data_IF_599212092017
#
_entry.id   IF_599212092017
#
_cell.length_a   1.000
_cell.length_b   1.000
_cell.length_c   1.000
_cell.angle_alpha   90.00
_cell.angle_beta   90.00
_cell.angle_gamma   90.00
#
_symmetry.space_group_name_H-M   'P 1'
#
loop_
_entity.id
_entity.type
_entity.pdbx_description
1 polymer ?
#
# COMPACT_ATOMS: atom_id res chain seq x y z
N UNK A 1 7.25 10.41 -16.93
CA UNK A 1 6.43 9.89 -16.40
C UNK A 1 5.57 11.05 -15.33
N UNK A 2 4.41 10.72 -15.12
CA UNK A 2 3.21 11.33 -14.58
C UNK A 2 3.39 10.54 -13.16
N UNK A 3 4.34 10.98 -12.28
CA UNK A 3 4.13 10.30 -10.47
C UNK A 3 3.95 11.26 -9.42
N UNK A 4 2.89 10.10 -8.74
CA UNK A 4 2.59 10.89 -7.52
C UNK A 4 3.37 10.16 -6.53
N UNK A 5 3.55 11.50 -5.63
CA UNK A 5 4.47 10.67 -4.15
C UNK A 5 3.30 10.97 -2.88
N UNK A 6 3.37 10.16 -2.34
CA UNK A 6 2.42 10.15 -1.15
C UNK A 6 3.03 10.43 0.18
N UNK A 7 3.80 11.19 0.80
CA UNK A 7 4.60 11.45 1.82
C UNK A 7 3.56 10.72 3.60
N UNK A 8 3.90 10.07 4.21
CA UNK A 8 2.90 9.27 5.29
C UNK A 8 3.87 9.61 6.51
N UNK A 9 4.46 10.78 6.81
CA UNK A 9 5.26 11.19 7.90
C UNK A 9 4.40 11.27 9.36
N UNK A 10 3.03 11.35 8.52
CA UNK A 10 1.93 11.36 10.35
C UNK A 10 0.83 10.26 10.09
N UNK A 11 1.15 9.21 9.55
CA UNK A 11 0.37 8.55 8.93
C UNK A 11 -0.53 8.66 7.69
N UNK A 12 -1.63 7.82 7.86
CA UNK A 12 -3.04 8.13 6.59
C UNK A 12 -4.26 7.90 6.90
N UNK A 13 -5.27 8.45 6.93
CA UNK A 13 -6.74 8.15 6.80
C UNK A 13 -7.57 8.44 5.64
N UNK A 14 -8.49 8.00 5.44
CA UNK A 14 -8.76 8.14 4.00
C UNK A 14 -9.40 9.40 3.71
N UNK A 15 -10.22 10.48 4.37
CA UNK A 15 -9.84 11.62 4.65
C UNK A 15 -8.76 12.49 4.44
N UNK A 16 -8.08 12.18 5.12
CA UNK A 16 -6.90 12.84 4.79
C UNK A 16 -6.39 12.88 2.74
N UNK A 17 -6.07 11.28 2.58
CA UNK A 17 -5.85 11.13 1.36
C UNK A 17 -6.69 11.61 0.29
N UNK A 18 -8.04 11.49 0.56
CA UNK A 18 -9.10 12.58 -0.10
C UNK A 18 -9.08 14.20 -0.24
N UNK A 19 -8.79 14.58 0.91
CA UNK A 19 -8.42 16.18 1.01
C UNK A 19 -6.64 16.36 0.42
N UNK A 20 -5.96 15.53 0.47
CA UNK A 20 -4.46 16.05 -0.20
C UNK A 20 -4.75 16.06 -1.61
N UNK A 21 -5.50 14.56 -2.24
CA UNK A 21 -6.17 14.51 -3.90
C UNK A 21 -6.44 15.15 -4.53
N UNK A 22 -7.73 15.78 -3.68
CA UNK A 22 -8.78 17.34 -3.78
C UNK A 22 -7.88 18.58 -4.14
N UNK A 23 -6.71 18.89 -3.61
CA UNK A 23 -5.99 20.22 -3.64
C UNK A 23 -5.25 19.98 -5.47
N UNK A 24 -4.89 19.13 -5.87
CA UNK A 24 -4.35 18.48 -6.83
C UNK A 24 -5.54 18.81 -8.18
N UNK A 25 -7.00 18.45 -7.78
CA UNK A 25 -7.63 18.74 -8.81
C UNK A 25 -8.05 19.94 -9.77
N UNK A 26 -7.77 20.07 -11.07
CA UNK A 26 -8.76 21.03 -11.66
C UNK A 26 -10.22 21.59 -11.45
N UNK A 27 -10.84 20.58 -11.87
CA UNK A 27 -12.87 20.48 -11.51
C UNK A 27 -12.72 20.08 -10.00
N UNK A 28 -12.24 21.56 -8.81
CA UNK A 28 -12.62 20.84 -7.60
C UNK A 28 -14.89 20.85 -7.15
N UNK A 29 -14.97 21.86 -7.63
CA UNK A 29 -16.57 21.94 -7.63
C UNK A 29 -17.19 20.77 -8.43
N UNK A 30 -16.66 20.61 -9.52
CA UNK A 30 -17.30 18.91 -10.32
C UNK A 30 -17.10 18.17 -9.61
N UNK A 31 -15.91 17.41 -8.88
CA UNK A 31 -15.82 16.49 -8.23
C UNK A 31 -16.63 16.42 -6.50
N UNK A 32 -16.66 18.01 -5.50
CA UNK A 32 -17.79 17.42 -5.12
C UNK A 32 -19.20 17.62 -5.74
N UNK A 33 -19.25 17.99 -6.71
CA UNK A 33 -21.31 17.68 -7.22
C UNK A 33 -21.07 16.45 -7.36
N UNK A 34 -20.00 15.60 -8.44
CA UNK A 34 -20.38 14.42 -8.05
C UNK A 34 -20.28 13.64 -7.32
N UNK A 35 -19.25 13.29 -6.44
CA UNK A 35 -19.42 13.07 -4.72
C UNK A 35 -20.48 12.93 -4.01
N UNK A 36 -21.11 14.00 -4.14
CA UNK A 36 -22.84 14.49 -3.38
C UNK A 36 -24.09 13.89 -4.47
N UNK A 37 -23.55 13.62 -5.31
CA UNK A 37 -24.66 13.27 -6.20
C UNK A 37 -24.57 11.08 -6.31
N UNK A 38 -23.61 10.38 -5.80
CA UNK A 38 -23.39 9.20 -5.86
C UNK A 38 -24.26 8.48 -5.65
N UNK A 39 -25.69 8.76 -4.35
CA UNK A 39 -26.49 7.94 -4.13
C UNK A 39 -25.90 7.46 -3.00
N UNK A 40 -25.28 7.63 -2.01
CA UNK A 40 -24.89 7.49 -0.90
C UNK A 40 -25.81 7.75 0.12
N UNK A 41 -26.48 7.33 0.61
CA UNK A 41 -27.95 7.65 1.93
C UNK A 41 -27.29 8.38 2.80
N UNK A 42 -27.59 9.77 3.11
CA UNK A 42 -27.70 10.59 3.88
C UNK A 42 -26.48 11.07 4.16
N UNK A 43 -25.25 10.68 2.90
CA UNK A 43 -23.83 11.56 3.22
C UNK A 43 -23.89 12.81 1.90
N UNK A 44 -23.08 13.39 3.08
CA UNK A 44 -22.77 15.14 2.10
C UNK A 44 -21.11 15.18 2.83
N UNK A 45 -20.51 15.36 1.47
CA UNK A 45 -19.22 15.67 1.56
C UNK A 45 -18.67 17.22 0.81
N UNK A 46 -18.09 17.69 2.06
CA UNK A 46 -17.54 19.42 2.37
C UNK A 46 -16.05 19.37 2.38
N UNK A 47 -15.55 19.87 1.53
CA UNK A 47 -13.86 20.58 1.76
C UNK A 47 -13.44 21.90 2.37
N UNK A 48 -13.15 21.55 4.03
CA UNK A 48 -13.50 22.90 4.36
C UNK A 48 -11.26 23.27 4.74
N UNK A 49 -11.31 24.67 4.66
CA UNK A 49 -9.66 24.80 4.80
C UNK A 49 -9.62 24.60 6.46
N UNK A 50 -8.03 23.83 6.25
CA UNK A 50 -8.19 23.91 8.14
C UNK A 50 -6.51 24.21 8.22
N UNK A 51 -6.16 24.23 9.40
CA UNK A 51 -4.79 24.32 9.27
C UNK A 51 -4.21 23.73 10.70
N UNK A 52 -2.96 23.08 10.62
CA UNK A 52 -2.49 22.51 11.40
C UNK A 52 -1.12 22.61 11.69
N UNK A 53 -0.73 23.09 13.12
CA UNK A 53 0.69 23.59 13.38
C UNK A 53 0.90 24.71 12.06
N UNK A 54 0.10 25.84 12.01
CA UNK A 54 0.84 26.71 10.88
C UNK A 54 1.08 25.97 9.63
N UNK A 55 0.64 24.81 9.23
CA UNK A 55 0.40 24.38 8.05
C UNK A 55 -0.84 24.25 7.07
N UNK A 56 -1.42 24.78 6.11
CA UNK A 56 -2.91 25.35 5.81
C UNK A 56 -3.30 23.96 4.45
N UNK A 57 -4.11 23.63 4.76
CA UNK A 57 -4.46 22.12 3.45
C UNK A 57 -5.98 22.11 3.80
N UNK A 58 -6.33 20.89 3.26
CA UNK A 58 -7.97 20.72 3.45
C UNK A 58 -8.39 19.49 3.72
N UNK A 59 -9.16 20.16 4.84
CA UNK A 59 -9.85 19.02 5.62
C UNK A 59 -11.47 18.29 5.00
N UNK A 60 -11.17 17.13 4.47
CA UNK A 60 -12.21 16.18 4.06
C UNK A 60 -13.18 16.23 4.85
N UNK A 61 -14.34 17.03 5.29
CA UNK A 61 -15.88 16.85 6.14
C UNK A 61 -17.00 16.13 5.45
N UNK A 62 -16.93 14.52 5.91
CA UNK A 62 -18.04 13.41 5.37
C UNK A 62 -19.03 13.26 6.50
N UNK A 63 -20.20 13.77 6.44
CA UNK A 63 -21.43 13.93 7.34
C UNK A 63 -22.28 13.32 7.06
N UNK A 64 -22.88 11.83 7.74
CA UNK A 64 -24.09 11.15 7.55
C UNK A 64 -24.96 11.51 8.07
N UNK A 65 -26.20 11.73 7.49
CA UNK A 65 -27.83 12.09 7.76
C UNK A 65 -27.03 13.59 9.00
N UNK A 66 -26.43 14.47 8.23
CA UNK A 66 -25.67 15.89 9.23
C UNK A 66 -24.92 15.70 10.37
N UNK A 67 -24.97 14.39 10.69
CA UNK A 67 -23.56 14.36 11.84
C UNK A 67 -22.53 13.67 11.10
N UNK A 68 -20.89 14.25 11.53
CA UNK A 68 -19.71 14.07 11.96
C UNK A 68 -19.69 12.51 12.26
N UNK A 69 -19.64 11.73 11.93
CA UNK A 69 -18.93 10.22 12.98
C UNK A 69 -17.37 10.95 13.51
N UNK A 70 -16.76 11.54 14.36
CA UNK A 70 -15.93 11.74 15.40
C UNK A 70 -16.01 10.66 15.56
N UNK A 71 -14.22 10.61 14.68
CA UNK A 71 -13.35 9.17 15.21
C UNK A 71 -13.15 9.20 17.00
N UNK A 72 -13.97 8.60 17.78
CA UNK A 72 -13.69 8.66 18.91
C UNK A 72 -12.85 9.38 20.42
N UNK A 73 -14.08 10.10 20.83
CA UNK A 73 -13.74 10.62 22.18
C UNK A 73 -15.12 10.37 22.63
N UNK A 74 -15.56 9.93 22.58
CA UNK A 74 -16.81 9.65 23.86
C UNK A 74 -16.02 10.56 25.44
N UNK A 75 -15.41 10.83 25.59
CA UNK A 75 -14.79 11.37 27.57
C UNK A 75 -16.27 12.17 27.50
N UNK A 76 -17.07 11.17 28.74
CA UNK A 76 -17.86 11.41 29.09
C UNK A 76 -17.62 12.15 30.50
N UNK A 77 -17.07 13.20 30.74
CA UNK A 77 -16.50 13.75 32.32
C UNK A 77 -17.48 13.09 33.08
N UNK A 78 -17.61 12.05 33.86
CA UNK A 78 -18.70 11.54 35.00
C UNK A 78 -17.67 11.89 36.42
N UNK A 79 -18.21 13.17 36.64
CA UNK A 79 -18.05 14.15 37.82
C UNK A 79 -18.99 13.77 38.36
N UNK A 80 -18.43 12.30 39.05
CA UNK A 80 -19.53 11.96 40.55
C UNK A 80 -18.37 12.17 41.99
N UNK A 81 -18.32 13.19 42.32
CA UNK A 81 -17.58 13.30 43.57
C UNK A 81 -18.43 12.93 44.50
N UNK A 82 -18.74 11.61 44.83
CA UNK A 82 -19.68 11.56 46.00
C UNK A 82 -18.42 11.16 47.29
N UNK A 83 -18.20 12.32 48.12
CA UNK A 83 -17.41 12.35 49.47
C UNK A 83 -18.54 11.70 50.21
N UNK A 84 -18.37 9.82 50.47
CA UNK A 84 -18.68 9.99 51.36
C UNK A 84 -17.63 9.20 52.43
N UNK A 85 -17.67 9.99 53.34
CA UNK A 85 -17.06 10.28 54.89
C UNK A 85 -17.96 9.33 55.52
N UNK A 86 -17.45 8.21 55.96
CA UNK A 86 -18.19 7.24 57.22
C UNK A 86 -16.92 7.25 57.99
N UNK A 87 -17.57 7.88 59.36
CA UNK A 87 -17.23 7.99 60.75
C UNK A 87 -17.98 6.09 60.86
N UNK A 88 -16.87 5.40 61.32
CA UNK A 88 -17.03 4.04 62.19
C UNK A 88 -16.92 4.28 63.49
N UNK A 89 -17.90 4.28 64.39
CA UNK A 89 -18.16 3.84 65.79
C UNK A 89 -18.53 2.30 65.71
N UNK A 90 -17.84 1.60 65.98
CA UNK A 90 -17.31 0.42 66.86
C UNK A 90 -18.95 -0.05 68.14
N UNK A 91 -20.26 -0.35 67.71
CA UNK A 91 -20.62 -1.08 68.77
C UNK A 91 -21.30 -2.38 68.28
N UNK A 92 -20.69 -3.64 69.10
CA UNK A 92 -20.78 -4.78 69.32
C UNK A 92 -22.42 -4.89 69.79
N UNK A 93 -23.73 -5.51 69.26
CA UNK A 93 -24.78 -6.49 70.08
C UNK A 93 -25.04 -7.15 69.20
N UNK A 94 -25.23 -8.51 69.31
CA UNK A 94 -26.03 -9.56 69.09
C UNK A 94 -27.04 -9.43 69.69
N UNK A 95 -27.91 -9.81 68.65
CA UNK A 95 -29.67 -10.79 68.46
C UNK A 95 -30.31 -10.94 66.87
N UNK A 96 -30.45 -12.23 67.30
CA UNK A 96 -31.28 -13.25 66.25
C UNK A 96 -32.91 -12.66 66.41
N UNK A 97 -33.55 -12.40 64.95
CA UNK A 97 -34.85 -12.59 64.79
C UNK A 97 -35.19 -12.76 63.34
N UNK A 98 -35.96 -13.42 62.54
CA UNK A 98 -36.39 -13.03 61.45
C UNK A 98 -37.85 -12.94 61.59
N UNK A 99 -38.01 -11.87 60.07
CA UNK A 99 -38.93 -12.06 59.69
C UNK A 99 -39.05 -11.78 58.01
N UNK A 100 -39.74 -12.54 57.74
CA UNK A 100 -40.10 -12.23 55.78
C UNK A 100 -40.86 -11.45 55.95
N UNK A 101 -40.75 -10.04 54.90
CA UNK A 101 -41.63 -8.89 53.79
C UNK A 101 -41.07 -8.92 52.92
N UNK A 102 -42.04 -9.20 52.30
CA UNK A 102 -42.15 -9.35 50.31
C UNK A 102 -43.04 -7.82 50.78
N UNK A 103 -41.95 -6.80 49.59
CA UNK A 103 -42.69 -5.90 49.16
C UNK A 103 -41.87 -5.86 47.70
N UNK A 104 -42.66 -6.35 46.88
CA UNK A 104 -42.74 -5.63 45.54
C UNK A 104 -42.84 -4.17 45.15
N UNK A 105 -41.53 -3.51 44.36
CA UNK A 105 -42.30 -2.62 44.20
C UNK A 105 -41.88 -2.64 42.43
N UNK A 106 -43.01 -1.94 41.50
CA UNK A 106 -42.80 -2.16 40.68
C UNK A 106 -42.44 -0.84 40.00
N UNK A 107 -41.07 -0.40 39.54
CA UNK A 107 -41.05 0.93 39.13
C UNK A 107 -40.77 0.58 37.72
N UNK A 108 -41.77 1.05 36.90
CA UNK A 108 -41.65 1.19 35.50
C UNK A 108 -40.96 2.59 35.09
N UNK A 109 -39.51 2.60 34.87
CA UNK A 109 -39.09 3.32 34.30
C UNK A 109 -38.60 3.00 32.72
N UNK A 110 -39.83 3.77 31.78
CA UNK A 110 -39.78 4.00 30.01
C UNK A 110 -38.19 4.60 30.14
N UNK A 111 -36.93 4.27 30.06
CA UNK A 111 -36.31 4.78 29.66
C UNK A 111 -35.85 4.60 27.87
N UNK A 112 -36.82 5.71 27.44
CA UNK A 112 -36.46 5.93 25.66
C UNK A 112 -35.01 6.05 25.50
N UNK A 113 -34.28 4.59 25.31
CA UNK A 113 -32.84 4.14 25.10
C UNK A 113 -33.14 4.39 23.57
N UNK A 114 -33.20 5.91 22.50
CA UNK A 114 -32.77 5.15 21.44
C UNK A 114 -31.53 4.44 21.23
N UNK A 115 -31.81 3.31 20.95
CA UNK A 115 -30.68 1.91 20.39
C UNK A 115 -30.16 2.61 19.16
N UNK A 116 -29.02 3.65 18.59
CA UNK A 116 -28.33 3.38 17.59
C UNK A 116 -28.18 2.07 17.38
N UNK A 117 -28.86 1.52 16.14
CA UNK A 117 -28.72 0.33 15.82
C UNK A 117 -27.68 0.66 14.96
N UNK A 118 -26.02 0.21 15.19
CA UNK A 118 -25.04 0.22 14.59
C UNK A 118 -25.21 -1.05 13.60
N UNK A 119 -25.94 -0.76 12.27
CA UNK A 119 -25.75 -1.54 11.05
C UNK A 119 -24.35 -2.39 10.79
N UNK A 120 -23.89 -2.97 11.19
CA UNK A 120 -22.78 -4.15 11.21
C UNK A 120 -23.17 -4.53 9.64
N UNK A 121 -21.90 -3.84 8.45
CA UNK A 121 -22.08 -3.87 7.08
C UNK A 121 -20.99 -5.30 7.07
N UNK A 122 -21.96 -6.20 6.08
CA UNK A 122 -20.42 -7.05 5.49
C UNK A 122 -20.10 -6.77 4.41
N UNK A 123 -18.93 -7.39 3.82
CA UNK A 123 -18.26 -7.45 2.90
C UNK A 123 -19.31 -7.46 1.27
N UNK A 124 -20.30 -7.91 1.61
CA UNK A 124 -21.16 -8.66 0.19
C UNK A 124 -22.31 -6.76 -0.01
N UNK A 125 -22.32 -6.32 1.20
CA UNK A 125 -23.70 -5.41 1.75
C UNK A 125 -23.20 -4.13 0.97
N UNK A 126 -21.10 -3.56 1.56
CA UNK A 126 -20.39 -2.61 0.92
C UNK A 126 -20.20 -2.95 -0.42
N UNK A 127 -20.32 -3.89 -1.17
CA UNK A 127 -19.80 -4.45 -2.67
C UNK A 127 -21.01 -4.05 -3.33
N UNK A 128 -22.91 -4.30 -2.88
CA UNK A 128 -24.07 -4.10 -3.32
C UNK A 128 -23.74 -2.08 -3.41
N UNK A 129 -23.30 -1.89 -2.25
CA UNK A 129 -23.38 -0.26 -2.41
C UNK A 129 -22.70 0.58 -3.71
N UNK A 130 -21.58 -0.26 -3.49
CA UNK A 130 -20.15 0.29 -4.17
C UNK A 130 -21.19 0.58 -5.79
N UNK A 131 -21.76 -0.97 -5.85
CA UNK A 131 -22.00 -1.18 -7.58
C UNK A 131 -23.21 -0.32 -7.71
N UNK A 132 -23.96 -0.09 -6.75
CA UNK A 132 -24.89 0.92 -7.30
C UNK A 132 -24.76 2.73 -7.42
N UNK A 133 -23.72 2.94 -7.23
CA UNK A 133 -23.03 4.35 -7.05
C UNK A 133 -22.81 4.70 -8.75
N UNK A 134 -22.90 5.91 -8.82
CA UNK A 134 -22.92 6.62 -9.80
C UNK A 134 -21.76 6.75 -10.38
N UNK A 135 -20.82 6.17 -10.46
CA UNK A 135 -19.67 5.92 -10.37
C UNK A 135 -19.22 5.39 -12.31
N UNK A 136 -17.64 5.64 -12.77
CA UNK A 136 -17.26 4.82 -13.64
C UNK A 136 -17.02 3.55 -13.18
N UNK A 137 -16.60 2.39 -13.90
CA UNK A 137 -16.52 1.17 -13.91
C UNK A 137 -15.43 0.94 -12.96
N UNK A 138 -14.75 1.43 -13.77
CA UNK A 138 -12.98 1.24 -13.31
C UNK A 138 -12.72 1.79 -11.71
N UNK A 139 -13.26 2.92 -11.71
CA UNK A 139 -13.75 3.51 -9.78
C UNK A 139 -14.20 2.57 -8.71
N UNK A 140 -15.79 2.11 -9.77
CA UNK A 140 -15.74 0.96 -8.77
C UNK A 140 -15.32 -0.42 -8.70
N UNK A 141 -14.65 -0.77 -9.58
CA UNK A 141 -13.38 -1.87 -9.31
C UNK A 141 -12.26 -1.42 -8.10
N UNK A 142 -11.54 -0.46 -8.52
CA UNK A 142 -10.59 -0.11 -7.74
C UNK A 142 -11.34 -0.29 -6.10
N UNK A 143 -12.06 0.73 -5.82
CA UNK A 143 -13.14 0.64 -4.27
C UNK A 143 -13.31 -0.84 -4.17
N UNK A 144 -13.63 -1.44 -4.66
CA UNK A 144 -14.13 -2.88 -4.77
C UNK A 144 -12.89 -3.62 -4.23
N UNK A 145 -11.51 -3.49 -5.10
CA UNK A 145 -10.50 -4.17 -4.56
C UNK A 145 -9.68 -3.89 -3.27
N UNK A 146 -10.17 -2.34 -3.19
CA UNK A 146 -9.53 -1.98 -1.68
C UNK A 146 -10.60 -2.51 -0.42
N UNK A 147 -11.71 -2.58 -0.44
CA UNK A 147 -12.87 -2.95 0.04
C UNK A 147 -12.53 -4.70 0.68
N UNK A 148 -11.81 -4.97 -0.36
CA UNK A 148 -11.62 -6.91 -0.91
C UNK A 148 -10.21 -7.41 0.60
N UNK A 149 -9.43 -6.19 0.07
CA UNK A 149 -8.53 -6.39 0.78
C UNK A 149 -8.64 -5.47 2.84
N UNK A 150 -9.34 -4.80 2.65
CA UNK A 150 -9.99 -4.86 4.24
C UNK A 150 -10.92 -6.11 4.76
N UNK A 151 -11.34 -6.98 3.73
CA UNK A 151 -12.25 -7.86 4.45
C UNK A 151 -11.29 -8.88 4.51
N UNK A 152 -10.14 -9.41 3.91
CA UNK A 152 -9.14 -9.85 3.90
C UNK A 152 -8.47 -10.25 5.48
N UNK A 153 -7.88 -8.50 5.48
CA UNK A 153 -7.36 -8.32 6.65
C UNK A 153 -8.16 -8.58 8.01
N UNK A 154 -9.41 -8.32 8.03
CA UNK A 154 -10.16 -8.60 8.84
C UNK A 154 -10.31 -9.66 9.37
N UNK A 155 -10.65 -10.64 8.15
CA UNK A 155 -10.93 -12.03 8.26
C UNK A 155 -9.74 -12.30 9.28
N UNK A 156 -8.66 -12.39 8.77
CA UNK A 156 -7.56 -12.58 9.04
C UNK A 156 -7.23 -12.32 10.47
N UNK A 157 -7.63 -11.13 10.86
CA UNK A 157 -7.14 -10.74 12.64
C UNK A 157 -8.77 -11.20 13.35
N UNK A 158 -10.12 -11.40 12.52
CA UNK A 158 -10.45 -12.38 13.54
C UNK A 158 -10.85 -13.79 13.18
N UNK A 159 -9.74 -14.50 12.85
CA UNK A 159 -9.65 -15.71 12.19
C UNK A 159 -10.70 -16.52 12.16
N UNK A 160 -11.54 -15.96 11.36
CA UNK A 160 -13.02 -16.22 10.54
C UNK A 160 -13.21 -16.08 9.11
N UNK A 161 -13.61 -16.89 8.37
CA UNK A 161 -13.97 -16.83 6.64
C UNK A 161 -13.98 -15.55 6.54
N UNK A 162 -13.68 -14.89 5.02
CA UNK A 162 -14.25 -13.63 4.47
C UNK A 162 -15.74 -12.98 4.54
N UNK A 163 -16.36 -14.24 4.16
CA UNK A 163 -17.95 -14.22 4.42
C UNK A 163 -18.78 -13.76 5.67
N UNK A 164 -18.14 -14.34 6.30
CA UNK A 164 -18.54 -13.97 7.84
C UNK A 164 -18.17 -12.83 8.71
N UNK A 165 -17.50 -11.72 8.13
CA UNK A 165 -16.65 -10.40 8.63
C UNK A 165 -17.71 -9.34 8.64
N UNK A 166 -17.64 -9.13 9.80
CA UNK A 166 -18.55 -7.57 10.10
C UNK A 166 -17.56 -6.61 10.43
N UNK A 167 -18.23 -5.40 9.48
CA UNK A 167 -17.26 -4.40 9.60
C UNK A 167 -18.00 -3.58 10.75
N UNK A 168 -16.92 -2.85 11.41
CA UNK A 168 -17.38 -2.57 12.58
C UNK A 168 -17.34 -0.55 12.04
N UNK A 169 -16.01 -0.01 11.96
CA UNK A 169 -15.95 1.07 11.79
C UNK A 169 -15.55 1.28 10.56
N UNK A 170 -15.08 0.65 9.50
CA UNK A 170 -14.41 0.39 7.99
C UNK A 170 -16.16 0.33 6.88
N UNK A 171 -17.17 0.18 7.67
CA UNK A 171 -18.10 -0.50 6.96
C UNK A 171 -19.20 0.65 6.73
N UNK A 172 -18.61 1.69 7.96
CA UNK A 172 -19.95 3.46 7.95
C UNK A 172 -19.41 4.12 6.65
N UNK A 173 -20.85 4.56 6.67
CA UNK A 173 -20.82 5.63 5.30
C UNK A 173 -19.53 6.38 4.83
N UNK A 174 -18.97 7.11 6.01
CA UNK A 174 -18.03 7.91 5.97
C UNK A 174 -16.86 7.45 4.91
N UNK A 175 -16.42 6.20 5.62
CA UNK A 175 -15.52 4.91 5.43
C UNK A 175 -15.43 4.93 3.68
N UNK A 176 -16.83 4.32 3.21
CA UNK A 176 -17.08 4.05 1.78
C UNK A 176 -17.01 5.45 0.65
N UNK A 177 -17.46 6.78 1.44
CA UNK A 177 -16.97 7.78 0.77
C UNK A 177 -16.12 8.34 0.98
N UNK A 178 -15.22 7.97 1.52
CA UNK A 178 -13.60 8.10 1.71
C UNK A 178 -12.90 7.16 0.45
N UNK A 179 -13.12 6.02 0.80
CA UNK A 179 -12.62 4.83 -0.32
C UNK A 179 -13.06 5.43 -1.80
N UNK A 180 -14.13 5.83 -1.72
CA UNK A 180 -14.77 5.79 -3.38
C UNK A 180 -14.65 7.35 -3.83
N UNK A 181 -14.01 8.26 -3.04
CA UNK A 181 -13.60 9.82 -3.28
C UNK A 181 -12.08 9.73 -4.04
N UNK A 182 -11.29 8.94 -2.85
CA UNK A 182 -9.70 8.49 -2.92
C UNK A 182 -9.84 8.17 -4.93
N UNK A 183 -10.50 7.15 -4.71
CA UNK A 183 -10.60 6.32 -6.26
C UNK A 183 -10.86 7.16 -7.32
N UNK A 184 -11.83 7.73 -7.13
CA UNK A 184 -12.33 8.63 -8.66
C UNK A 184 -11.53 10.03 -8.28
N UNK A 185 -10.98 10.67 -7.55
CA UNK A 185 -9.79 11.58 -7.68
C UNK A 185 -8.51 11.16 -8.62
N UNK A 186 -7.94 9.93 -8.08
CA UNK A 186 -7.04 9.43 -8.70
C UNK A 186 -7.36 8.75 -10.32
N UNK A 187 -8.58 8.23 -10.21
CA UNK A 187 -9.24 8.45 -11.62
C UNK A 187 -9.31 9.54 -12.66
N UNK A 188 -9.65 10.96 -11.73
CA UNK A 188 -9.36 11.88 -12.60
C UNK A 188 -7.22 12.51 -13.00
N UNK A 189 -6.99 12.21 -11.70
CA UNK A 189 -5.63 12.50 -12.36
C UNK A 189 -4.66 11.96 -12.62
N UNK A 190 -5.01 10.63 -12.65
CA UNK A 190 -4.27 9.78 -14.04
C UNK A 190 -2.69 9.92 -13.51
N UNK A 191 -2.22 9.38 -12.73
CA UNK A 191 -0.88 9.39 -12.10
C UNK A 191 -0.66 7.82 -12.61
N UNK A 192 0.84 7.53 -13.82
CA UNK A 192 1.13 6.69 -14.54
C UNK A 192 2.02 5.74 -13.56
N UNK A 193 2.78 6.33 -12.14
CA UNK A 193 2.89 5.90 -10.92
C UNK A 193 2.51 6.08 -9.72
N UNK A 194 2.51 5.70 -8.35
CA UNK A 194 2.36 5.99 -7.38
C UNK A 194 3.49 5.44 -6.64
N UNK A 195 4.47 6.24 -5.75
CA UNK A 195 5.15 6.03 -4.33
C UNK A 195 4.27 6.37 -3.34
N UNK A 196 5.06 5.71 -2.33
CA UNK A 196 4.68 6.08 -1.19
C UNK A 196 5.59 5.90 0.03
N UNK A 197 5.87 6.93 0.98
CA UNK A 197 6.75 6.73 1.69
C UNK A 197 6.65 5.46 3.04
N UNK A 198 7.90 5.09 3.34
CA UNK A 198 7.75 4.64 4.51
C UNK A 198 6.58 4.81 6.12
N UNK A 199 5.62 4.23 6.21
CA UNK A 199 4.52 4.49 6.79
C UNK A 199 4.79 4.81 8.34
N UNK A 200 4.42 6.09 8.97
CA UNK A 200 4.02 6.08 10.16
C UNK A 200 3.12 5.70 10.84
N UNK A 201 2.95 4.29 11.65
CA UNK A 201 1.88 3.75 12.05
C UNK A 201 1.19 4.46 13.56
N UNK A 202 2.19 5.46 14.10
CA UNK A 202 1.66 5.82 15.07
C UNK A 202 2.34 4.87 16.71
N UNK A 203 2.08 4.99 17.67
CA UNK A 203 2.76 3.93 18.72
C UNK A 203 1.78 4.02 20.01
N UNK A 204 1.38 3.16 20.95
CA UNK A 204 0.73 2.87 22.19
C UNK A 204 -0.32 2.06 21.88
N UNK A 205 -1.45 2.42 22.36
CA UNK A 205 -3.25 1.95 22.24
C UNK A 205 -4.23 3.16 21.32
N UNK A 206 -4.94 2.55 20.55
CA UNK A 206 -6.34 2.75 20.32
C UNK A 206 -7.08 1.99 20.95
N UNK A 207 -8.47 2.99 20.94
CA UNK A 207 -9.93 2.21 21.82
C UNK A 207 -10.51 2.11 20.03
N UNK A 208 -11.20 0.74 20.05
CA UNK A 208 -11.91 0.63 18.96
C UNK A 208 -13.53 -0.10 19.61
N UNK A 209 -14.01 -0.51 18.48
CA UNK A 209 -15.35 -1.35 18.90
C UNK A 209 -14.84 -2.12 19.62
N UNK A 210 -13.78 -3.24 19.38
CA UNK A 210 -13.36 -4.56 20.10
C UNK A 210 -12.19 -4.00 21.23
N UNK A 211 -12.70 -3.00 21.89
CA UNK A 211 -11.98 -2.48 22.70
C UNK A 211 -10.34 -1.52 22.89
N UNK A 212 -9.43 -1.66 23.74
CA UNK A 212 -8.15 -1.21 23.83
C UNK A 212 -7.25 -2.03 23.00
N UNK A 213 -7.06 -1.89 21.59
CA UNK A 213 -6.00 -2.62 20.99
C UNK A 213 -4.86 -1.80 20.68
N UNK A 214 -3.78 -2.76 20.60
CA UNK A 214 -2.17 -2.30 19.93
C UNK A 214 -2.10 -1.27 18.72
N UNK A 215 -1.49 -0.34 18.47
CA UNK A 215 -1.02 0.66 17.53
C UNK A 215 -0.15 -0.38 16.56
N UNK A 216 0.16 -0.53 15.58
CA UNK A 216 -1.41 -0.68 14.58
C UNK A 216 -2.21 -1.79 15.09
N UNK A 217 -3.56 -1.09 14.81
CA UNK A 217 -4.54 -2.40 15.16
C UNK A 217 -4.50 -3.73 14.16
N UNK A 218 -4.88 -4.80 14.75
CA UNK A 218 -4.87 -6.09 13.85
C UNK A 218 -5.08 -6.15 11.80
N UNK A 219 -6.21 -5.46 12.13
CA UNK A 219 -6.23 -5.41 10.61
C UNK A 219 -5.03 -4.64 9.60
N UNK A 220 -4.90 -2.89 10.26
CA UNK A 220 -4.19 -2.29 9.86
C UNK A 220 -2.96 -3.06 9.64
N UNK A 221 -2.17 -3.98 10.45
CA UNK A 221 -1.10 -4.59 10.45
C UNK A 221 -1.01 -5.66 9.44
N UNK A 222 -2.03 -6.39 8.95
CA UNK A 222 -2.39 -7.31 7.92
C UNK A 222 -1.85 -6.97 6.98
N UNK A 223 -2.80 -5.70 6.60
CA UNK A 223 -3.12 -5.11 5.23
C UNK A 223 -1.55 -4.34 5.07
N UNK A 224 -0.35 -3.82 5.78
CA UNK A 224 0.60 -3.71 5.90
C UNK A 224 1.75 -4.27 5.83
N UNK A 225 1.55 -5.94 5.77
CA UNK A 225 2.35 -6.76 5.79
C UNK A 225 3.18 -6.42 4.51
N UNK A 226 4.75 -6.65 4.65
CA UNK A 226 5.78 -6.51 3.09
C UNK A 226 5.72 -4.76 3.22
N UNK A 227 5.34 -3.82 4.35
CA UNK A 227 5.12 -2.62 3.56
C UNK A 227 6.23 -1.90 4.68
N UNK A 228 7.01 -1.30 4.08
CA UNK A 228 8.39 -0.37 5.32
C UNK A 228 6.97 0.49 6.04
N UNK A 229 7.39 0.25 7.38
CA UNK A 229 6.19 0.90 8.25
C UNK A 229 7.44 0.81 9.58
N UNK A 230 7.05 1.93 10.47
CA UNK A 230 7.84 2.36 11.95
C UNK A 230 6.65 2.95 12.58
N UNK A 231 7.03 3.15 13.89
CA UNK A 231 6.62 3.41 15.14
C UNK A 231 7.15 4.79 15.41
N UNK A 232 6.56 5.53 15.99
CA UNK A 232 7.68 6.64 16.72
C UNK A 232 6.92 7.24 18.19
N UNK A 233 7.08 8.31 18.31
CA UNK A 233 7.18 9.16 19.70
C UNK A 233 5.48 9.70 20.04
N UNK A 234 4.93 9.73 18.47
CA UNK A 234 3.61 10.05 18.72
C UNK A 234 2.20 8.87 19.36
N UNK A 235 1.81 9.05 19.81
CA UNK A 235 1.05 7.83 20.81
C UNK A 235 -0.36 8.13 19.85
N UNK A 236 -1.08 6.94 19.25
CA UNK A 236 -2.65 6.91 18.89
C UNK A 236 -1.91 6.32 17.84
N UNK A 237 -3.38 5.75 17.06
CA UNK A 237 -3.55 5.50 15.91
C UNK A 237 -3.64 6.51 14.37
N UNK A 238 -2.09 6.59 13.66
CA UNK A 238 -2.01 7.40 12.63
C UNK A 238 -2.27 7.02 11.64
N UNK A 239 -1.89 5.55 11.23
CA UNK A 239 -2.59 4.70 10.12
C UNK A 239 -3.96 4.42 10.06
N UNK A 240 -5.03 4.39 9.40
CA UNK A 240 -6.22 3.80 9.31
C UNK A 240 -6.29 2.94 8.75
N UNK A 241 -7.44 1.65 9.11
CA UNK A 241 -7.39 0.47 8.40
C UNK A 241 -7.82 1.26 6.94
N UNK A 242 -8.40 2.03 6.49
CA UNK A 242 -9.17 2.74 4.91
C UNK A 242 -7.27 3.35 4.32
N UNK A 243 -7.11 4.06 5.57
CA UNK A 243 -5.80 4.41 4.56
C UNK A 243 -4.73 3.36 3.88
N UNK A 244 -4.60 2.41 5.34
CA UNK A 244 -3.73 1.41 4.76
C UNK A 244 -3.95 0.58 3.32
N UNK A 245 -5.19 0.09 3.53
CA UNK A 245 -5.73 -0.20 2.68
C UNK A 245 -5.74 0.49 1.18
N UNK A 246 -6.25 1.64 1.03
CA UNK A 246 -5.82 2.94 -0.10
C UNK A 246 -4.51 2.63 -0.60
N UNK A 247 -3.51 3.05 0.11
CA UNK A 247 -1.78 3.06 -0.03
C UNK A 247 -1.45 1.72 -0.25
N UNK A 248 -1.58 0.89 0.23
CA UNK A 248 -1.07 -0.68 -0.54
C UNK A 248 -1.81 -1.24 -1.80
N UNK A 249 -3.49 -0.49 -2.09
CA UNK A 249 -3.79 -0.79 -2.88
C UNK A 249 -3.47 -0.04 -4.56
N UNK A 250 -3.02 1.18 -4.41
CA UNK A 250 -2.16 1.90 -5.58
C UNK A 250 -0.87 2.06 -5.27
N UNK A 251 0.09 1.97 -4.63
CA UNK A 251 1.51 2.09 -4.42
C UNK A 251 2.01 0.86 -5.51
N UNK A 252 2.75 1.52 -6.27
CA UNK A 252 3.55 0.74 -7.21
C UNK A 252 4.93 0.29 -6.49
N UNK A 253 5.26 1.22 -5.78
CA UNK A 253 6.27 0.90 -4.70
C UNK A 253 6.58 1.09 -3.25
N UNK A 254 6.98 1.79 -2.49
CA UNK A 254 7.05 2.21 -1.23
C UNK A 254 8.95 2.67 -1.32
N UNK A 255 8.88 3.86 -0.64
CA UNK A 255 10.13 4.25 -0.39
C UNK A 255 10.48 6.05 -0.35
N UNK A 256 11.91 6.13 -0.44
CA UNK A 256 11.73 8.03 -0.51
C UNK A 256 11.57 8.58 -1.78
N UNK A 257 11.13 9.35 -1.74
CA UNK A 257 11.17 10.27 -2.95
C UNK A 257 11.57 10.37 -3.93
N UNK A 258 10.92 9.76 -4.82
CA UNK A 258 11.66 9.80 -6.55
C UNK A 258 12.18 11.40 -6.67
N UNK A 259 13.01 11.38 -7.82
CA UNK A 259 13.36 12.76 -7.61
C UNK A 259 13.04 13.08 -9.70
N UNK A 260 11.87 14.11 -8.88
CA UNK A 260 10.83 14.63 -10.04
C UNK A 260 10.85 16.10 -10.21
N UNK A 261 10.15 16.53 -10.86
CA UNK A 261 9.70 18.13 -11.42
C UNK A 261 8.14 18.05 -10.79
N UNK A 262 8.37 18.80 -9.49
CA UNK A 262 6.41 19.09 -9.10
C UNK A 262 5.98 20.02 -9.44
N UNK A 263 4.61 19.68 -10.06
CA UNK A 263 4.14 20.61 -10.67
C UNK A 263 2.53 21.05 -9.24
N UNK A 264 2.38 20.29 -8.62
CA UNK A 264 1.72 20.60 -7.47
C UNK A 264 1.54 19.98 -6.37
N UNK A 265 0.85 20.27 -5.44
CA UNK A 265 1.75 19.67 -3.95
C UNK A 265 -0.01 19.62 -3.25
N UNK A 266 -0.73 18.86 -2.48
CA UNK A 266 -2.23 18.57 -1.93
C UNK A 266 -1.43 18.44 -0.38
N UNK A 267 -2.21 19.02 0.79
CA UNK A 267 -2.09 18.39 1.98
C UNK A 267 -3.50 18.25 2.15
N UNK A 268 -3.89 17.16 2.88
CA UNK A 268 -4.69 16.38 3.52
C UNK A 268 -4.83 16.89 5.13
N UNK A 269 -5.85 17.72 5.64
CA UNK A 269 -5.28 17.69 7.24
C UNK A 269 -6.27 16.58 7.97
N UNK A 270 -6.14 15.88 8.90
CA UNK A 270 -6.86 15.08 9.82
C UNK A 270 -6.98 16.11 11.22
N UNK A 271 -8.61 15.40 11.29
CA UNK A 271 -9.35 15.95 12.22
C UNK A 271 -8.64 15.55 13.67
N UNK A 272 -7.75 14.76 14.03
CA UNK A 272 -7.13 15.14 15.55
C UNK A 272 -6.02 16.35 15.33
N UNK A 273 -5.57 16.99 16.91
CA UNK A 273 -4.56 17.32 16.93
C UNK A 273 -3.16 17.38 18.03
N UNK A 274 -2.09 17.03 16.96
CA UNK A 274 -0.86 16.58 17.82
C UNK A 274 -0.25 17.96 17.80
N UNK A 275 1.28 17.88 18.56
CA UNK A 275 2.58 18.77 18.77
C UNK A 275 3.19 19.30 17.38
N UNK A 276 2.31 18.28 16.13
CA UNK A 276 3.35 18.42 15.10
C UNK A 276 2.31 18.49 13.51
N UNK A 277 2.54 18.60 12.27
CA UNK A 277 1.23 18.60 11.48
C UNK A 277 0.77 17.84 11.25
N UNK A 278 -0.47 17.58 11.74
CA UNK A 278 -1.42 15.60 11.50
C UNK A 278 -1.67 16.51 10.15
N UNK A 279 -1.09 15.89 9.14
CA UNK A 279 -1.50 16.11 7.87
C UNK A 279 -0.66 14.97 6.72
N UNK A 280 -1.33 14.17 5.35
CA UNK A 280 -1.00 13.74 4.15
C UNK A 280 -0.18 15.17 3.20
N UNK A 281 0.92 14.51 2.88
CA UNK A 281 1.36 15.44 1.65
C UNK A 281 1.49 15.03 0.71
N UNK A 282 1.04 15.31 -0.54
CA UNK A 282 1.03 14.54 -1.92
C UNK A 282 1.15 15.73 -3.14
N UNK A 283 2.50 14.90 -4.17
CA UNK A 283 3.49 15.99 -4.36
C UNK A 283 3.08 15.03 -5.85
N UNK A 284 2.68 15.60 -6.80
CA UNK A 284 2.34 15.51 -8.14
C UNK A 284 2.87 16.26 -9.40
N UNK A 285 3.95 15.12 -10.69
CA UNK A 285 4.62 16.47 -11.24
C UNK A 285 5.05 14.86 -11.95
N UNK A 286 6.58 15.65 -13.11
CA UNK A 286 7.06 14.28 -13.78
C UNK A 286 8.27 13.72 -12.75
N UNK A 287 8.58 12.55 -13.05
CA UNK A 287 9.38 11.77 -12.41
C UNK A 287 10.68 11.73 -13.54
N UNK A 288 11.58 11.50 -13.24
CA UNK A 288 12.52 11.33 -14.49
C UNK A 288 13.74 9.90 -14.14
N UNK A 289 13.18 9.42 -12.92
CA UNK A 289 14.04 7.96 -12.77
C UNK A 289 13.09 6.70 -13.87
N UNK A 290 12.57 6.61 -14.96
CA UNK A 290 12.26 5.59 -15.13
C UNK A 290 13.65 4.66 -15.54
N UNK A 291 14.58 5.08 -15.55
CA UNK A 291 15.66 4.34 -16.48
C UNK A 291 16.98 4.47 -16.21
N UNK A 292 16.83 4.74 -14.43
CA UNK A 292 17.60 4.77 -13.86
C UNK A 292 17.86 3.91 -12.19
N UNK A 293 18.79 3.33 -11.70
CA UNK A 293 18.43 2.29 -10.75
C UNK A 293 20.17 1.88 -9.94
N UNK A 294 19.94 1.04 -9.22
CA UNK A 294 21.63 0.43 -8.47
C UNK A 294 21.23 -1.06 -9.14
N UNK A 295 22.59 -0.90 -9.12
CA UNK A 295 23.08 -2.65 -8.86
C UNK A 295 23.83 -3.03 -8.07
N UNK A 296 24.22 -4.48 -8.15
CA UNK A 296 25.27 -4.32 -7.17
C UNK A 296 26.14 -5.77 -7.66
N UNK A 297 27.38 -5.22 -7.53
CA UNK A 297 28.79 -5.97 -7.60
C UNK A 297 28.90 -6.85 -7.37
N UNK A 298 28.85 -8.91 -6.67
CA UNK A 298 29.74 -9.00 -5.72
C UNK A 298 30.78 -9.66 -6.59
N UNK A 299 32.40 -9.53 -6.52
CA UNK A 299 33.15 -9.80 -6.87
C UNK A 299 34.21 -11.08 -5.72
N UNK A 300 34.77 -11.76 -6.12
CA UNK A 300 35.80 -12.72 -5.80
C UNK A 300 36.48 -13.33 -6.84
N UNK A 301 37.67 -13.84 -6.28
CA UNK A 301 38.86 -14.45 -7.08
C UNK A 301 38.60 -15.90 -6.48
N UNK A 302 38.97 -16.74 -7.91
CA UNK A 302 38.97 -17.90 -7.95
C UNK A 302 39.97 -19.01 -8.63
N UNK A 303 40.78 -19.64 -7.79
CA UNK A 303 41.60 -20.26 -8.27
C UNK A 303 42.20 -21.92 -7.92
N UNK A 304 41.26 -22.60 -7.62
CA UNK A 304 40.96 -23.77 -7.03
C UNK A 304 39.63 -24.52 -6.87
N UNK A 305 38.99 -23.90 -7.94
CA UNK A 305 37.85 -24.71 -8.71
C UNK A 305 38.11 -25.12 -10.27
N UNK A 306 37.36 -26.30 -10.22
CA UNK A 306 37.66 -26.76 -11.75
C UNK A 306 36.52 -25.79 -12.93
N UNK A 307 36.60 -25.67 -14.05
CA UNK A 307 35.52 -25.83 -15.01
C UNK A 307 34.29 -25.78 -15.18
N UNK A 308 33.84 -27.19 -14.72
CA UNK A 308 32.55 -28.03 -14.13
C UNK A 308 32.28 -27.03 -13.09
N UNK A 309 32.78 -27.38 -12.08
CA UNK A 309 32.50 -26.72 -10.77
C UNK A 309 32.01 -25.10 -10.68
N UNK A 310 32.35 -24.60 -11.44
CA UNK A 310 32.80 -23.02 -11.36
C UNK A 310 31.04 -23.02 -12.79
N UNK A 311 31.19 -23.50 -13.48
CA UNK A 311 30.14 -23.94 -14.51
C UNK A 311 28.49 -24.11 -13.81
N UNK A 312 28.83 -24.61 -12.87
CA UNK A 312 27.69 -25.11 -12.12
C UNK A 312 27.05 -24.15 -11.11
N UNK A 313 27.93 -23.56 -10.32
CA UNK A 313 28.00 -22.46 -9.31
C UNK A 313 26.92 -21.34 -10.32
N UNK A 314 27.80 -21.23 -11.17
CA UNK A 314 27.18 -19.81 -11.97
C UNK A 314 25.70 -20.10 -12.20
N UNK A 315 25.68 -21.36 -12.72
CA UNK A 315 24.08 -21.79 -13.00
C UNK A 315 23.26 -21.48 -11.83
N UNK A 316 23.72 -22.19 -10.51
CA UNK A 316 22.89 -21.88 -9.05
C UNK A 316 23.18 -20.94 -8.52
N UNK A 317 24.02 -19.82 -8.90
CA UNK A 317 23.49 -18.15 -8.58
C UNK A 317 23.20 -18.25 -9.34
N UNK A 318 22.05 -17.66 -10.53
CA UNK A 318 21.07 -16.99 -11.25
C UNK A 318 19.83 -17.85 -11.07
N UNK A 319 19.48 -18.97 -10.78
CA UNK A 319 18.74 -19.71 -10.15
C UNK A 319 18.21 -19.46 -8.99
N UNK A 320 18.96 -18.63 -7.59
CA UNK A 320 19.01 -18.07 -6.47
C UNK A 320 19.05 -16.91 -6.39
N UNK A 321 18.88 -16.52 -7.84
CA UNK A 321 18.40 -14.45 -7.88
C UNK A 321 19.64 -13.39 -8.71
N UNK A 322 20.75 -13.93 -8.62
CA UNK A 322 21.64 -13.29 -9.29
C UNK A 322 20.81 -12.61 -10.61
N UNK A 323 21.49 -11.59 -11.34
CA UNK A 323 20.59 -11.36 -12.64
C UNK A 323 21.76 -11.29 -13.78
N UNK A 324 22.63 -12.09 -13.51
CA UNK A 324 23.90 -11.99 -14.30
C UNK A 324 25.18 -12.46 -13.53
N UNK A 325 25.88 -13.31 -13.92
CA UNK A 325 27.12 -14.17 -13.72
C UNK A 325 27.76 -14.95 -14.62
N UNK A 326 29.47 -13.90 -14.27
CA UNK A 326 30.31 -14.21 -15.24
C UNK A 326 31.52 -14.24 -14.60
N UNK A 327 32.59 -14.87 -15.54
CA UNK A 327 33.91 -15.02 -15.21
C UNK A 327 34.91 -14.03 -16.19
N UNK A 328 35.85 -13.49 -15.62
CA UNK A 328 37.03 -13.14 -16.20
C UNK A 328 38.26 -13.84 -15.66
N UNK A 329 39.19 -14.51 -16.85
CA UNK A 329 40.24 -15.05 -16.65
C UNK A 329 41.52 -13.84 -15.94
N UNK A 330 42.07 -14.48 -15.41
CA UNK A 330 43.24 -13.79 -14.58
C UNK A 330 44.43 -14.42 -13.93
N UNK A 331 45.57 -13.65 -13.35
CA UNK A 331 46.39 -14.42 -12.83
C UNK A 331 46.68 -14.11 -11.72
N UNK A 332 46.07 -14.73 -10.62
CA UNK A 332 46.05 -14.02 -9.21
C UNK A 332 47.87 -14.35 -8.55
N UNK A 333 47.67 -14.39 -6.91
CA UNK A 333 48.91 -14.38 -6.25
C UNK A 333 49.57 -15.63 -6.51
N UNK A 334 50.76 -15.66 -6.35
CA UNK A 334 52.09 -17.00 -6.68
C UNK A 334 52.20 -17.41 -7.75
N UNK A 335 51.34 -16.52 -8.83
CA UNK A 335 51.67 -17.00 -10.27
C UNK A 335 49.86 -17.98 -11.23
N UNK A 336 49.53 -18.24 -9.91
CA UNK A 336 48.50 -19.28 -10.42
C UNK A 336 47.28 -18.66 -11.59
N UNK A 337 46.85 -19.30 -12.46
CA UNK A 337 45.92 -19.47 -13.39
C UNK A 337 44.51 -19.24 -12.31
N UNK A 338 43.78 -18.67 -12.57
CA UNK A 338 42.27 -18.02 -11.93
C UNK A 338 41.13 -17.12 -12.48
N UNK A 339 40.11 -17.44 -11.53
CA UNK A 339 39.25 -16.21 -12.51
C UNK A 339 38.55 -15.49 -11.26
N UNK A 340 38.37 -14.15 -12.02
CA UNK A 340 37.63 -13.43 -11.23
C UNK A 340 35.97 -13.81 -11.49
N UNK A 341 35.26 -13.99 -10.70
CA UNK A 341 33.72 -14.46 -10.93
C UNK A 341 33.03 -12.67 -10.08
N UNK A 342 32.08 -12.28 -10.93
CA UNK A 342 31.53 -11.62 -10.92
C UNK A 342 30.00 -12.22 -11.08
N UNK A 343 29.20 -11.55 -9.61
CA UNK A 343 28.26 -11.31 -9.78
C UNK A 343 27.42 -10.27 -10.10
N UNK A 344 25.80 -10.02 -10.42
CA UNK A 344 25.14 -8.87 -10.20
C UNK A 344 23.72 -9.42 -9.96
N UNK A 345 23.77 -8.34 -8.93
CA UNK A 345 22.61 -8.61 -8.02
C UNK A 345 21.30 -7.41 -7.61
N UNK A 346 20.05 -7.41 -7.62
CA UNK A 346 19.52 -6.71 -7.03
C UNK A 346 20.27 -5.78 -5.96
N UNK A 347 20.13 -4.53 -5.43
CA UNK A 347 20.11 -4.25 -4.12
C UNK A 347 19.32 -5.06 -2.78
N UNK A 348 18.34 -5.28 -2.71
CA UNK A 348 18.03 -5.99 -2.32
C UNK A 348 17.88 -7.62 -1.87
N UNK A 349 18.51 -8.05 -2.85
CA UNK A 349 19.17 -9.53 -2.48
C UNK A 349 20.68 -9.65 -2.03
N UNK A 350 20.84 -8.74 -2.23
CA UNK A 350 22.00 -8.41 -2.03
C UNK A 350 23.12 -9.85 -0.97
N UNK A 351 22.35 -9.62 0.54
CA UNK A 351 23.17 -10.32 1.17
C UNK A 351 22.57 -12.13 1.23
N UNK A 352 21.34 -12.86 0.47
CA UNK A 352 21.22 -13.72 -0.26
C UNK A 352 21.91 -14.39 -0.74
N UNK A 353 22.49 -13.22 -2.29
CA UNK A 353 23.10 -13.53 -3.03
C UNK A 353 24.77 -13.76 -2.66
N UNK A 354 25.16 -13.35 -2.06
CA UNK A 354 26.46 -12.77 -1.09
C UNK A 354 26.82 -14.14 -0.23
N UNK A 355 25.20 -14.92 0.39
CA UNK A 355 25.57 -16.06 1.03
C UNK A 355 25.51 -17.11 -0.18
N UNK A 356 25.23 -16.96 -1.54
CA UNK A 356 25.36 -18.41 -2.19
C UNK A 356 26.48 -18.29 -2.83
N UNK A 357 26.95 -17.25 -3.15
CA UNK A 357 28.37 -17.27 -3.66
C UNK A 357 29.45 -18.03 -2.54
N UNK A 358 29.29 -17.60 -1.38
CA UNK A 358 29.92 -18.15 -0.21
C UNK A 358 29.59 -19.96 -0.34
N UNK A 359 28.73 -19.70 -0.65
CA UNK A 359 27.81 -21.57 -0.20
C UNK A 359 28.48 -22.32 -1.81
N UNK A 360 28.39 -21.99 -2.81
CA UNK A 360 28.74 -22.66 -4.61
C UNK A 360 29.79 -22.35 -4.58
N UNK A 361 31.05 -21.71 -4.06
CA UNK A 361 32.75 -21.15 -4.51
C UNK A 361 33.21 -22.04 -3.56
N UNK A 362 34.62 -21.88 -3.50
CA UNK A 362 35.65 -22.16 -2.39
C UNK A 362 36.22 -20.65 -2.19
N UNK A 363 35.50 -19.52 -2.30
CA UNK A 363 36.08 -18.06 -1.85
C UNK A 363 35.78 -18.10 -0.29
N UNK A 364 36.62 -17.70 0.16
CA UNK A 364 36.47 -17.36 1.68
C UNK A 364 35.77 -15.92 1.86
N UNK A 365 35.64 -15.28 0.85
CA UNK A 365 35.13 -13.87 0.64
C UNK A 365 34.88 -13.24 -0.29
N UNK A 366 34.25 -11.64 -0.49
CA UNK A 366 33.88 -11.32 -1.67
C UNK A 366 33.64 -9.86 -1.33
N UNK A 367 34.06 -9.20 -2.35
CA UNK A 367 33.90 -7.50 -2.61
C UNK A 367 32.46 -7.28 -3.22
N UNK A 368 32.14 -6.33 -2.57
CA UNK A 368 30.73 -5.69 -2.74
C UNK A 368 31.13 -4.02 -3.21
N UNK A 369 30.56 -3.86 -4.52
CA UNK A 369 30.80 -2.86 -5.23
C UNK A 369 29.15 -2.47 -5.67
N UNK A 370 28.24 -0.89 -5.24
CA UNK A 370 27.39 -0.66 -5.19
C UNK A 370 27.39 0.33 -7.17
N UNK A 371 26.59 0.22 -7.60
CA UNK A 371 27.11 0.61 -9.06
C UNK A 371 25.60 1.46 -9.11
N UNK A 372 25.63 2.80 -9.73
CA UNK A 372 24.51 3.11 -10.68
C UNK A 372 24.13 2.38 -12.38
N UNK A 373 23.07 2.57 -12.26
CA UNK A 373 22.50 1.42 -13.52
C UNK A 373 21.60 2.68 -14.45
N UNK A 374 22.14 2.89 -15.62
CA UNK A 374 21.25 3.23 -16.59
C UNK A 374 20.56 1.98 -17.35
N UNK A 375 19.35 2.06 -17.71
CA UNK A 375 18.66 0.89 -18.33
C UNK A 375 17.24 1.14 -19.34
N UNK A 376 16.94 0.87 -20.48
CA UNK A 376 15.80 1.00 -20.86
C UNK A 376 14.71 -0.23 -20.23
N UNK A 377 13.30 0.15 -19.77
CA UNK A 377 12.67 -0.34 -19.28
C UNK A 377 11.80 -1.21 -20.41
N UNK A 378 11.89 -2.83 -20.12
CA UNK A 378 11.79 -3.95 -20.52
C UNK A 378 9.92 -3.85 -20.43
N UNK A 379 9.43 -4.64 -22.15
CA UNK A 379 7.92 -4.86 -22.26
C UNK A 379 7.84 -5.79 -23.34
N UNK A 380 6.89 -6.11 -23.21
CA UNK A 380 5.99 -7.40 -24.37
C UNK A 380 5.42 -6.22 -25.22
N UNK A 381 5.06 -6.57 -26.61
CA UNK A 381 4.34 -6.87 -27.51
C UNK A 381 3.80 -8.36 -28.56
N UNK A 382 3.09 -7.76 -29.30
CA UNK A 382 3.30 -9.03 -30.52
C UNK A 382 2.43 -8.23 -31.48
N UNK A 383 3.27 -8.55 -32.88
CA UNK A 383 2.46 -8.80 -33.85
C UNK A 383 2.24 -9.58 -35.10
N UNK A 384 1.29 -9.42 -36.36
CA UNK A 384 0.88 -10.48 -36.59
C UNK A 384 1.44 -10.61 -38.15
N UNK A 385 1.91 -11.90 -38.22
CA UNK A 385 3.27 -11.72 -39.58
C UNK A 385 2.18 -12.63 -40.85
N UNK A 386 2.49 -12.65 -42.06
CA UNK A 386 1.79 -13.48 -42.72
C UNK A 386 2.15 -14.92 -42.61
N UNK A 387 2.56 -15.85 -41.40
CA UNK A 387 2.74 -16.82 -41.28
C UNK A 387 2.14 -17.08 -39.91
N UNK A 388 1.96 -15.90 -39.03
CA UNK A 388 1.69 -16.10 -37.45
C UNK A 388 1.95 -14.85 -36.55
N UNK A 389 1.52 -15.26 -35.30
CA UNK A 389 2.11 -14.21 -34.69
C UNK A 389 3.36 -14.67 -33.72
N UNK A 390 3.86 -13.10 -33.88
CA UNK A 390 5.29 -13.91 -33.07
C UNK A 390 5.15 -12.60 -31.80
N UNK A 391 5.58 -12.53 -31.09
CA UNK A 391 5.91 -11.91 -29.86
C UNK A 391 7.29 -11.09 -29.98
N UNK A 392 7.04 -9.83 -29.51
CA UNK A 392 8.05 -8.67 -29.98
C UNK A 392 8.77 -8.44 -28.16
N UNK A 393 9.63 -8.86 -27.76
CA UNK A 393 10.67 -7.94 -26.78
C UNK A 393 11.00 -6.61 -27.04
N UNK A 394 10.63 -5.63 -26.46
CA UNK A 394 10.29 -3.61 -26.61
C UNK A 394 11.66 -3.54 -24.55
N UNK A 395 12.17 -2.70 -25.90
CA UNK A 395 13.01 -1.79 -24.14
C UNK A 395 13.05 -0.39 -24.48
N UNK A 396 12.38 0.48 -23.83
CA UNK A 396 12.13 2.12 -23.52
C UNK A 396 12.86 2.84 -22.49
N UNK A 397 12.40 3.82 -23.16
CA UNK A 397 13.52 5.01 -22.10
C UNK A 397 14.57 5.96 -22.96
N UNK A 398 14.80 7.00 -22.17
CA UNK A 398 15.42 7.92 -22.95
C UNK A 398 14.98 8.58 -24.10
N UNK A 399 14.21 8.48 -24.45
CA UNK A 399 13.75 8.67 -25.88
C UNK A 399 13.68 7.60 -26.85
N UNK A 400 14.60 6.74 -26.37
CA UNK A 400 14.64 5.63 -27.16
C UNK A 400 13.76 4.35 -26.71
N UNK A 401 13.68 3.62 -28.09
CA UNK A 401 13.02 2.51 -28.31
C UNK A 401 13.60 1.55 -29.02
N UNK A 402 13.96 0.25 -28.20
CA UNK A 402 14.38 -0.64 -29.18
C UNK A 402 13.18 -2.08 -29.30
N UNK A 403 13.26 -2.83 -30.18
CA UNK A 403 12.11 -3.57 -30.10
C UNK A 403 12.52 -4.81 -31.36
N UNK A 404 12.78 -5.97 -30.56
CA UNK A 404 12.89 -6.97 -31.31
C UNK A 404 11.97 -8.43 -31.42
N UNK A 405 11.56 -9.01 -32.60
CA UNK A 405 11.06 -10.24 -32.37
C UNK A 405 11.55 -11.43 -31.72
N UNK A 406 10.74 -12.37 -30.89
CA UNK A 406 11.22 -13.07 -29.78
C UNK A 406 11.93 -14.59 -30.56
N UNK A 407 12.68 -14.91 -30.47
CA UNK A 407 13.61 -15.91 -31.16
C UNK A 407 13.46 -17.49 -31.59
N UNK A 408 12.28 -17.86 -30.08
CA UNK A 408 11.70 -18.71 -30.16
C UNK A 408 10.56 -19.24 -31.34
N UNK A 409 9.74 -17.72 -31.08
CA UNK A 409 8.51 -18.02 -31.95
C UNK A 409 9.11 -17.69 -33.48
N UNK A 410 9.80 -17.15 -34.41
CA UNK A 410 10.38 -16.88 -35.21
C UNK A 410 11.17 -18.48 -35.52
N UNK A 411 11.87 -18.95 -34.93
CA UNK A 411 12.07 -20.16 -35.24
C UNK A 411 11.07 -21.55 -35.16
N UNK A 412 10.15 -21.10 -34.11
CA UNK A 412 8.77 -22.24 -34.10
C UNK A 412 8.06 -21.76 -35.67
N UNK A 413 7.64 -20.72 -36.56
CA UNK A 413 7.05 -20.95 -37.20
C UNK A 413 8.12 -20.78 -38.42
N UNK A 414 9.73 -20.73 -38.81
CA UNK A 414 10.49 -21.03 -39.42
C UNK A 414 10.76 -22.43 -39.86
N UNK A 415 10.18 -23.27 -38.63
CA UNK A 415 10.44 -24.71 -38.89
C UNK A 415 8.91 -25.05 -39.53
N UNK A 416 7.77 -24.72 -38.54
CA UNK A 416 6.33 -25.05 -38.99
C UNK A 416 6.33 -25.34 -40.12
N UNK A 417 6.47 -23.48 -41.05
CA UNK A 417 5.94 -23.16 -42.28
C UNK A 417 7.19 -23.78 -43.44
N UNK A 418 8.21 -23.85 -42.82
CA UNK A 418 9.99 -24.59 -43.86
C UNK A 418 9.90 -23.44 -45.25
N UNK A 419 10.01 -22.01 -44.13
CA UNK A 419 10.39 -20.70 -44.16
C UNK A 419 11.17 -20.31 -43.45
N UNK A 420 12.27 -19.46 -44.04
CA UNK A 420 13.72 -19.08 -43.66
C UNK A 420 13.72 -17.92 -42.55
N UNK A 421 14.38 -18.70 -41.28
CA UNK A 421 14.28 -17.48 -40.09
C UNK A 421 14.67 -16.00 -40.54
N UNK A 422 15.51 -15.86 -41.33
CA UNK A 422 15.52 -14.16 -41.75
C UNK A 422 14.19 -13.75 -42.49
N UNK A 423 13.50 -14.43 -43.19
CA UNK A 423 12.08 -14.24 -43.84
C UNK A 423 11.06 -13.86 -42.39
N UNK A 424 11.13 -14.74 -41.60
CA UNK A 424 10.22 -14.73 -40.71
C UNK A 424 10.51 -13.44 -39.84
N UNK A 425 11.34 -13.20 -39.64
CA UNK A 425 12.34 -12.43 -38.72
C UNK A 425 11.91 -10.87 -39.14
N UNK A 426 12.41 -10.45 -40.46
CA UNK A 426 12.44 -9.83 -40.96
C UNK A 426 10.64 -9.22 -41.45
N UNK A 427 9.66 -9.71 -41.27
CA UNK A 427 8.73 -9.49 -41.39
C UNK A 427 7.99 -9.25 -40.21
N UNK A 428 8.15 -9.50 -39.08
CA UNK A 428 7.88 -9.48 -37.75
C UNK A 428 8.59 -7.74 -36.88
N UNK A 429 9.51 -7.70 -37.81
CA UNK A 429 10.31 -6.72 -37.79
C UNK A 429 9.69 -5.43 -38.54
N UNK A 430 9.22 -5.84 -39.78
CA UNK A 430 8.25 -4.56 -40.70
C UNK A 430 7.41 -4.23 -39.52
N UNK A 431 6.47 -5.55 -39.45
CA UNK A 431 5.48 -5.47 -39.01
C UNK A 431 5.31 -4.24 -37.69
N UNK A 432 6.40 -4.46 -36.68
CA UNK A 432 6.50 -3.89 -35.48
C UNK A 432 6.76 -2.38 -35.44
N UNK A 433 7.17 -1.72 -36.78
CA UNK A 433 7.52 -0.27 -37.48
C UNK A 433 6.37 0.28 -37.74
N UNK A 434 4.90 -0.53 -38.32
CA UNK A 434 3.83 0.26 -38.85
C UNK A 434 2.79 0.26 -37.93
N UNK A 435 3.15 -0.21 -36.52
CA UNK A 435 2.22 -0.30 -35.34
C UNK A 435 3.07 0.25 -34.27
#
# INVERSE_FOLDING_TARGET
MKTLYIECAMGAAGDMLLGALYELLEDKEGFLRTMNGLGLPGVHLEAEQAVTCGISGTHMKVTVHGLEEDGHNHEHPHDHEHEHTHEHEHHHHDHEHGHDHHHAHEHEHEHDHAHHHHHHATPDHIAGLIEGLALPTEVKAAARGVYDAIAQAEAKAHGCPVGEVHYHEVGALDAVADVTGVCYALSLLKPEKIVVSPIHVGSGTVRCAHGVMPVPAPATANLLSGVPIYGGEVFGELCTPTGAALLTHFAASFGPMPAMATEKVGYGVGSRVFDRPNCVRVFFGESTEENQGEIVELVCNIDDMTPEALAFASTRLLEQGALDVYTTPGTMKKGRPGHVLTVLCPPEREEDVAKAVLTETTTNGLRVRRCGKYFLTPGVGEVETPWGKVRLKTARGFGITHVKPEHEDVAALSRAKGISYQQVWGAARLAAKEG
#
